data_IF_387927199616
#
_entry.id   IF_387927199616
#
_cell.length_a   1.000
_cell.length_b   1.000
_cell.length_c   1.000
_cell.angle_alpha   90.00
_cell.angle_beta   90.00
_cell.angle_gamma   90.00
#
_symmetry.space_group_name_H-M   'P 1'
#
loop_
_entity.id
_entity.type
_entity.pdbx_description
1 polymer ?
#
# COMPACT_ATOMS: atom_id res chain seq x y z
N UNK A 1 7.53 -9.85 -47.94
CA UNK A 1 8.30 -10.82 -49.29
C UNK A 1 6.97 -11.59 -49.96
N UNK A 2 6.44 -12.67 -48.86
CA UNK A 2 5.08 -13.37 -49.41
C UNK A 2 4.52 -12.49 -50.42
N UNK A 3 3.20 -11.28 -50.12
CA UNK A 3 2.86 -10.60 -50.76
C UNK A 3 2.89 -9.84 -52.37
N UNK A 4 4.43 -9.83 -51.97
CA UNK A 4 5.48 -9.68 -53.75
C UNK A 4 5.25 -10.84 -54.44
N UNK A 5 5.58 -11.83 -54.08
CA UNK A 5 5.19 -12.81 -54.47
C UNK A 5 4.01 -13.16 -54.76
N UNK A 6 2.71 -13.22 -54.52
CA UNK A 6 1.38 -13.36 -54.53
C UNK A 6 0.94 -12.53 -55.62
N UNK A 7 1.53 -11.07 -55.80
CA UNK A 7 1.21 -10.30 -56.63
C UNK A 7 1.51 -10.71 -57.90
N UNK A 8 2.70 -11.19 -57.97
CA UNK A 8 3.67 -12.19 -59.44
C UNK A 8 2.86 -12.90 -59.98
N UNK A 9 1.89 -13.72 -59.15
CA UNK A 9 1.62 -15.31 -59.58
C UNK A 9 0.23 -14.82 -60.08
N UNK A 10 -0.67 -13.97 -59.32
CA UNK A 10 -2.05 -13.74 -59.89
C UNK A 10 -2.06 -12.51 -58.78
N UNK A 11 -2.37 -11.37 -59.36
CA UNK A 11 -3.10 -9.69 -59.22
C UNK A 11 -4.65 -10.11 -58.08
N UNK A 12 -5.34 -10.93 -59.32
CA UNK A 12 -6.90 -11.02 -59.11
C UNK A 12 -6.96 -11.96 -57.59
N UNK A 13 -6.25 -13.33 -57.04
CA UNK A 13 -6.32 -14.13 -56.16
C UNK A 13 -5.73 -13.19 -54.97
N UNK A 14 -4.61 -12.33 -54.85
CA UNK A 14 -4.06 -11.72 -54.08
C UNK A 14 -5.27 -10.52 -54.11
N UNK A 15 -5.85 -10.08 -54.72
CA UNK A 15 -6.98 -9.04 -53.97
C UNK A 15 -7.69 -9.97 -52.80
N UNK A 16 -8.15 -11.04 -53.51
CA UNK A 16 -9.41 -11.45 -52.22
C UNK A 16 -8.88 -12.15 -50.74
N UNK A 17 -6.99 -12.13 -51.04
CA UNK A 17 -6.49 -12.39 -49.45
C UNK A 17 -6.37 -10.78 -48.86
N UNK A 18 -6.11 -9.95 -49.49
CA UNK A 18 -6.13 -8.92 -49.34
C UNK A 18 -7.81 -8.12 -48.51
N UNK A 19 -8.70 -8.43 -49.00
CA UNK A 19 -9.78 -8.67 -48.91
C UNK A 19 -10.60 -8.97 -47.42
N UNK A 20 -9.87 -10.09 -47.61
CA UNK A 20 -10.37 -11.04 -46.50
C UNK A 20 -9.27 -10.21 -45.24
N UNK A 21 -8.18 -9.99 -45.28
CA UNK A 21 -7.62 -9.49 -43.81
C UNK A 21 -8.19 -8.16 -43.68
N UNK A 22 -8.77 -7.10 -45.04
CA UNK A 22 -9.15 -5.91 -44.40
C UNK A 22 -10.38 -5.65 -44.14
N UNK A 23 -11.14 -7.22 -44.16
CA UNK A 23 -12.26 -7.56 -43.50
C UNK A 23 -12.19 -8.14 -41.87
N UNK A 24 -11.14 -8.56 -42.09
CA UNK A 24 -10.81 -8.94 -40.63
C UNK A 24 -10.35 -7.37 -39.84
N UNK A 25 -9.60 -6.94 -40.33
CA UNK A 25 -9.10 -5.63 -39.16
C UNK A 25 -10.36 -4.79 -39.38
N UNK A 26 -11.13 -4.51 -40.43
CA UNK A 26 -12.44 -3.65 -39.56
C UNK A 26 -13.19 -4.65 -38.48
N UNK A 27 -13.34 -5.68 -38.63
CA UNK A 27 -14.25 -6.59 -37.71
C UNK A 27 -13.51 -6.54 -36.15
N UNK A 28 -12.20 -6.38 -36.09
CA UNK A 28 -10.96 -6.31 -34.88
C UNK A 28 -11.53 -4.90 -34.75
N UNK A 29 -11.44 -4.00 -35.20
CA UNK A 29 -11.56 -2.45 -34.88
C UNK A 29 -13.01 -2.48 -34.44
N UNK A 30 -13.95 -2.67 -35.38
CA UNK A 30 -15.46 -2.93 -34.65
C UNK A 30 -15.59 -3.25 -33.32
N UNK A 31 -15.21 -4.44 -33.08
CA UNK A 31 -14.83 -5.19 -31.58
C UNK A 31 -14.07 -4.97 -30.36
N UNK A 32 -13.19 -3.94 -30.55
CA UNK A 32 -12.29 -3.24 -29.63
C UNK A 32 -13.13 -2.48 -28.58
N UNK A 33 -13.87 -1.05 -28.69
CA UNK A 33 -14.30 -0.23 -27.99
C UNK A 33 -15.42 -1.55 -27.18
N UNK A 34 -16.27 -2.11 -27.66
CA UNK A 34 -17.39 -3.33 -26.52
C UNK A 34 -16.57 -4.07 -25.64
N UNK A 35 -15.22 -4.43 -26.39
CA UNK A 35 -14.44 -5.18 -25.74
C UNK A 35 -13.63 -4.69 -24.27
N UNK A 36 -13.32 -3.66 -24.78
CA UNK A 36 -12.29 -2.94 -23.58
C UNK A 36 -13.14 -2.25 -22.24
N UNK A 37 -14.45 -1.86 -23.18
CA UNK A 37 -15.41 -1.41 -21.86
C UNK A 37 -15.73 -2.87 -21.14
N UNK A 38 -16.31 -3.56 -21.65
CA UNK A 38 -16.43 -4.77 -20.64
C UNK A 38 -15.62 -5.24 -19.77
N UNK A 39 -13.79 -5.19 -20.40
CA UNK A 39 -12.93 -5.45 -19.76
C UNK A 39 -12.70 -4.78 -18.48
N UNK A 40 -12.84 -3.10 -18.88
CA UNK A 40 -12.51 -2.59 -17.98
C UNK A 40 -13.98 -2.53 -16.46
N UNK A 41 -15.18 -2.64 -16.96
CA UNK A 41 -16.41 -3.11 -15.98
C UNK A 41 -16.04 -4.54 -15.43
N UNK A 42 -15.36 -5.30 -15.92
CA UNK A 42 -15.54 -6.66 -15.36
C UNK A 42 -14.29 -6.58 -14.09
N UNK A 43 -12.70 -5.53 -14.83
CA UNK A 43 -11.71 -5.45 -13.36
C UNK A 43 -12.33 -4.31 -12.52
N UNK A 44 -13.42 -3.60 -12.47
CA UNK A 44 -13.60 -2.81 -11.53
C UNK A 44 -14.65 -4.03 -10.29
N UNK A 45 -15.23 -4.35 -11.21
CA UNK A 45 -16.14 -5.52 -10.29
C UNK A 45 -15.36 -6.50 -9.52
N UNK A 46 -14.27 -7.19 -10.23
CA UNK A 46 -13.78 -7.65 -9.20
C UNK A 46 -13.07 -7.46 -8.47
N UNK A 47 -12.21 -6.17 -8.29
CA UNK A 47 -11.98 -5.24 -7.52
C UNK A 47 -13.04 -5.36 -6.26
N UNK A 48 -13.98 -4.95 -6.65
CA UNK A 48 -14.80 -4.70 -5.08
C UNK A 48 -15.25 -6.19 -4.96
N UNK A 49 -15.32 -7.06 -5.17
CA UNK A 49 -15.51 -8.40 -4.98
C UNK A 49 -14.52 -8.79 -3.82
N UNK A 50 -13.28 -8.95 -4.79
CA UNK A 50 -12.00 -9.28 -3.86
C UNK A 50 -12.01 -8.06 -2.26
N UNK A 51 -11.97 -7.41 -2.56
CA UNK A 51 -12.08 -5.98 -1.42
C UNK A 51 -13.09 -6.33 -0.12
N UNK A 52 -14.52 -6.88 -1.15
CA UNK A 52 -15.34 -7.65 0.25
C UNK A 52 -15.25 -9.35 0.52
N UNK A 53 -14.46 -9.29 -0.07
CA UNK A 53 -13.99 -10.70 0.85
C UNK A 53 -12.59 -10.43 1.34
N UNK A 54 -11.60 -9.99 1.09
CA UNK A 54 -10.45 -9.40 2.43
C UNK A 54 -11.34 -8.98 3.75
N UNK A 55 -12.15 -8.35 3.53
CA UNK A 55 -12.65 -7.63 4.79
C UNK A 55 -13.59 -8.62 5.44
N UNK A 56 -13.84 -8.88 4.81
CA UNK A 56 -14.45 -10.49 5.43
C UNK A 56 -14.07 -11.45 6.33
N UNK A 57 -12.45 -11.72 5.49
CA UNK A 57 -11.96 -12.45 6.73
C UNK A 57 -11.32 -11.75 7.97
N UNK A 58 -10.88 -9.94 7.52
CA UNK A 58 -10.37 -9.12 8.76
C UNK A 58 -11.42 -9.30 9.67
N UNK A 59 -12.52 -9.40 9.44
CA UNK A 59 -14.14 -9.10 10.37
C UNK A 59 -14.81 -10.18 10.87
N UNK A 60 -14.14 -11.56 10.36
CA UNK A 60 -14.56 -12.62 11.24
C UNK A 60 -14.97 -12.72 12.37
N UNK A 61 -14.12 -12.48 13.15
CA UNK A 61 -14.77 -12.13 15.02
C UNK A 61 -15.71 -11.49 14.87
N UNK A 62 -15.72 -10.48 14.90
CA UNK A 62 -16.91 -9.26 15.05
C UNK A 62 -18.50 -9.29 14.04
N UNK A 63 -17.91 -10.33 12.98
CA UNK A 63 -19.09 -10.77 12.22
C UNK A 63 -19.96 -12.12 12.55
N UNK A 64 -18.90 -12.90 13.29
CA UNK A 64 -19.64 -14.30 14.26
C UNK A 64 -20.36 -13.90 15.27
N UNK A 65 -19.94 -12.80 15.71
CA UNK A 65 -20.60 -11.98 17.37
C UNK A 65 -21.63 -11.81 17.09
N UNK A 66 -21.92 -10.95 15.84
CA UNK A 66 -23.13 -10.31 15.50
C UNK A 66 -24.00 -11.16 14.63
N UNK A 67 -24.05 -12.61 14.52
CA UNK A 67 -24.82 -13.38 14.07
C UNK A 67 -25.05 -13.45 12.37
N UNK A 68 -23.94 -12.28 11.60
CA UNK A 68 -24.32 -11.76 10.48
C UNK A 68 -24.16 -12.70 9.28
N UNK A 69 -23.12 -13.80 9.26
CA UNK A 69 -22.67 -14.67 8.67
C UNK A 69 -23.43 -14.34 7.27
N UNK A 70 -24.73 -15.27 7.13
CA UNK A 70 -25.92 -15.50 6.39
C UNK A 70 -25.86 -14.15 5.47
N UNK A 71 -25.97 -13.35 6.02
CA UNK A 71 -26.52 -11.88 5.12
C UNK A 71 -25.01 -11.62 4.45
N UNK A 72 -23.95 -11.38 4.85
CA UNK A 72 -22.72 -11.60 4.29
C UNK A 72 -22.10 -12.04 3.30
N UNK A 73 -22.71 -13.38 3.66
CA UNK A 73 -22.21 -14.48 2.46
C UNK A 73 -23.40 -14.38 1.10
N UNK A 74 -24.49 -13.82 1.43
CA UNK A 74 -25.23 -13.35 0.28
C UNK A 74 -24.66 -12.06 -0.38
N UNK A 75 -24.26 -11.01 0.18
CA UNK A 75 -23.84 -10.09 -0.08
C UNK A 75 -23.03 -10.28 -1.21
N UNK A 76 -21.81 -11.08 -0.80
CA UNK A 76 -20.58 -11.38 -1.70
C UNK A 76 -21.13 -12.49 -2.59
N UNK A 77 -21.95 -13.56 -2.59
CA UNK A 77 -22.60 -14.14 -3.30
C UNK A 77 -22.92 -13.21 -4.72
N UNK A 78 -24.05 -12.09 -4.12
CA UNK A 78 -24.46 -11.28 -5.12
C UNK A 78 -23.43 -10.45 -5.56
N UNK A 79 -21.97 -9.68 -5.41
CA UNK A 79 -21.19 -9.22 -6.12
C UNK A 79 -20.31 -10.17 -6.85
N UNK A 80 -20.23 -11.83 -6.31
CA UNK A 80 -19.54 -12.80 -7.69
C UNK A 80 -20.37 -13.05 -8.62
N UNK A 81 -22.05 -13.19 -9.09
CA UNK A 81 -22.97 -13.46 -10.13
C UNK A 81 -22.66 -12.26 -10.46
N UNK A 82 -22.48 -10.62 -9.95
CA UNK A 82 -21.87 -9.39 -10.74
C UNK A 82 -20.36 -9.80 -11.85
N UNK A 83 -19.35 -10.16 -11.10
CA UNK A 83 -18.41 -10.12 -11.91
C UNK A 83 -18.77 -11.86 -12.75
N UNK A 84 -19.32 -12.76 -12.73
CA UNK A 84 -19.28 -13.79 -13.48
C UNK A 84 -20.47 -13.37 -14.59
N UNK A 85 -21.33 -12.28 -14.45
CA UNK A 85 -22.22 -12.46 -15.84
C UNK A 85 -21.30 -11.08 -16.76
N UNK A 86 -20.88 -10.11 -15.63
CA UNK A 86 -19.62 -9.66 -17.21
C UNK A 86 -18.51 -10.36 -17.42
N UNK A 87 -17.82 -11.20 -16.43
CA UNK A 87 -17.11 -12.31 -17.77
C UNK A 87 -17.29 -13.14 -18.59
N UNK A 88 -18.79 -13.81 -18.35
CA UNK A 88 -20.06 -14.17 -19.49
C UNK A 88 -20.09 -13.29 -20.95
N UNK A 89 -20.24 -12.26 -20.13
CA UNK A 89 -20.52 -10.95 -21.35
C UNK A 89 -19.47 -10.59 -22.45
N UNK A 90 -18.16 -10.65 -21.70
CA UNK A 90 -16.60 -10.83 -22.45
C UNK A 90 -16.18 -11.52 -23.19
N UNK A 91 -16.54 -13.01 -22.52
CA UNK A 91 -16.85 -14.21 -23.28
C UNK A 91 -17.68 -14.76 -24.63
N UNK A 92 -18.86 -13.80 -24.44
CA UNK A 92 -19.76 -13.72 -25.48
C UNK A 92 -19.10 -12.81 -26.55
N UNK A 93 -18.50 -11.34 -26.07
CA UNK A 93 -17.86 -10.73 -27.34
C UNK A 93 -16.77 -11.20 -27.89
N UNK A 94 -16.24 -11.88 -27.13
CA UNK A 94 -14.93 -12.22 -27.96
C UNK A 94 -15.11 -13.48 -28.71
N UNK A 95 -15.67 -15.07 -28.19
CA UNK A 95 -16.88 -16.18 -29.15
C UNK A 95 -17.16 -15.40 -30.54
N UNK A 96 -17.79 -14.64 -30.30
CA UNK A 96 -18.76 -13.71 -31.77
C UNK A 96 -17.79 -13.35 -32.48
N UNK A 97 -17.12 -12.53 -31.70
CA UNK A 97 -15.54 -12.14 -32.88
C UNK A 97 -14.39 -13.23 -33.37
N UNK A 98 -14.31 -14.35 -32.75
CA UNK A 98 -13.76 -15.18 -33.41
C UNK A 98 -14.63 -16.26 -33.79
N UNK A 99 -15.92 -16.24 -33.76
CA UNK A 99 -16.64 -17.03 -35.00
C UNK A 99 -16.77 -16.16 -36.32
N UNK A 100 -17.00 -14.89 -36.11
CA UNK A 100 -16.78 -13.98 -37.36
C UNK A 100 -15.61 -14.16 -37.77
N UNK A 101 -14.55 -13.92 -37.17
CA UNK A 101 -12.95 -14.21 -38.09
C UNK A 101 -12.86 -15.39 -38.86
N UNK A 102 -13.08 -16.93 -38.12
CA UNK A 102 -13.56 -17.42 -38.67
C UNK A 102 -13.79 -17.93 -39.98
N UNK A 103 -15.42 -17.48 -40.09
CA UNK A 103 -16.19 -17.65 -41.28
C UNK A 103 -15.46 -16.27 -42.15
N UNK A 104 -14.80 -15.35 -42.36
CA UNK A 104 -14.12 -14.79 -42.86
C UNK A 104 -12.88 -14.92 -43.94
N UNK A 105 -12.29 -15.89 -42.56
CA UNK A 105 -11.02 -16.80 -43.48
C UNK A 105 -11.37 -17.67 -43.66
N UNK A 106 -12.01 -18.72 -43.66
CA UNK A 106 -12.40 -19.75 -43.95
C UNK A 106 -13.32 -19.44 -45.32
N UNK A 107 -14.39 -18.75 -45.17
CA UNK A 107 -14.69 -18.52 -46.58
C UNK A 107 -13.90 -17.57 -47.76
N UNK A 108 -13.10 -17.03 -47.69
CA UNK A 108 -12.06 -16.46 -48.24
C UNK A 108 -11.08 -17.35 -48.91
N UNK A 109 -10.38 -18.42 -48.17
CA UNK A 109 -10.26 -19.69 -48.31
C UNK A 109 -10.83 -20.59 -49.23
N UNK A 110 -12.19 -20.44 -49.52
CA UNK A 110 -12.68 -21.64 -50.07
C UNK A 110 -13.29 -20.61 -51.58
N UNK A 111 -13.53 -19.30 -51.41
CA UNK A 111 -13.17 -18.69 -52.26
C UNK A 111 -11.89 -18.55 -53.43
N UNK A 112 -11.07 -18.46 -52.58
CA UNK A 112 -9.81 -18.62 -53.45
C UNK A 112 -9.56 -20.03 -53.91
N UNK A 113 -9.94 -20.92 -53.42
CA UNK A 113 -9.49 -22.95 -53.98
C UNK A 113 -10.36 -22.24 -55.48
N UNK A 114 -11.53 -21.45 -55.22
CA UNK A 114 -12.79 -21.63 -56.17
C UNK A 114 -12.06 -21.20 -57.77
N UNK A 115 -11.63 -19.92 -57.41
CA UNK A 115 -11.50 -18.79 -58.18
C UNK A 115 -10.06 -19.39 -58.77
N UNK A 116 -9.17 -20.34 -58.16
CA UNK A 116 -7.83 -20.40 -58.37
C UNK A 116 -8.04 -21.27 -59.12
N UNK A 117 -9.17 -22.60 -58.66
CA UNK A 117 -9.13 -23.63 -59.56
C UNK A 117 -9.69 -23.18 -61.00
N UNK A 118 -10.37 -22.25 -61.08
CA UNK A 118 -11.39 -21.77 -62.85
C UNK A 118 -9.99 -21.67 -63.92
N UNK A 119 -9.05 -20.47 -62.75
CA UNK A 119 -8.13 -20.44 -63.52
C UNK A 119 -6.82 -21.32 -63.85
N UNK A 120 -6.77 -23.05 -63.18
CA UNK A 120 -6.45 -23.58 -63.65
C UNK A 120 -7.04 -24.58 -65.01
N UNK A 121 -8.33 -23.90 -65.01
CA UNK A 121 -8.80 -24.98 -65.65
C UNK A 121 -8.59 -24.15 -67.65
N UNK A 122 -8.28 -22.80 -67.24
CA UNK A 122 -8.59 -22.15 -68.30
C UNK A 122 -6.70 -22.00 -68.79
N UNK A 123 -5.89 -22.80 -68.01
CA UNK A 123 -4.69 -22.75 -68.09
C UNK A 123 -3.69 -21.63 -68.12
N UNK A 124 -4.51 -20.85 -67.43
CA UNK A 124 -3.90 -19.45 -66.99
C UNK A 124 -2.72 -19.37 -65.44
N UNK A 125 -3.12 -20.47 -64.71
CA UNK A 125 -2.09 -21.19 -63.88
C UNK A 125 -1.91 -22.40 -63.91
N UNK A 126 -0.91 -22.83 -63.27
CA UNK A 126 -0.43 -24.82 -63.07
C UNK A 126 -1.17 -24.84 -61.74
N UNK A 127 -1.72 -26.17 -61.57
CA UNK A 127 -2.06 -26.61 -59.95
C UNK A 127 -0.60 -26.34 -59.12
N UNK A 128 0.42 -26.73 -59.47
CA UNK A 128 1.66 -26.37 -58.42
C UNK A 128 1.82 -24.88 -57.85
N UNK A 129 1.36 -23.96 -58.85
CA UNK A 129 1.58 -22.51 -58.74
C UNK A 129 0.20 -22.32 -57.96
N UNK A 130 -1.13 -22.88 -58.06
CA UNK A 130 -1.88 -22.75 -57.08
C UNK A 130 -1.54 -23.30 -55.79
N UNK A 131 -1.16 -24.07 -55.52
CA UNK A 131 -1.00 -24.84 -54.26
C UNK A 131 0.34 -24.13 -53.34
N UNK A 132 1.22 -23.68 -54.22
CA UNK A 132 2.14 -22.78 -53.83
C UNK A 132 1.72 -21.21 -53.53
N UNK A 133 0.84 -20.68 -53.75
CA UNK A 133 -0.36 -19.29 -54.08
C UNK A 133 -0.77 -19.54 -52.68
N UNK A 134 -1.70 -20.86 -52.67
CA UNK A 134 -2.68 -21.20 -51.32
C UNK A 134 -1.67 -21.22 -50.04
N UNK A 135 -0.53 -21.14 -49.84
CA UNK A 135 0.46 -21.51 -48.98
C UNK A 135 1.14 -20.03 -48.13
N UNK A 136 1.40 -19.40 -49.73
CA UNK A 136 1.57 -17.58 -49.31
C UNK A 136 0.15 -17.21 -49.00
N UNK A 137 -0.32 -17.52 -49.06
CA UNK A 137 -1.96 -16.33 -48.21
C UNK A 137 -2.29 -16.82 -47.53
N UNK A 138 -2.27 -17.94 -46.73
CA UNK A 138 -2.18 -18.36 -45.53
C UNK A 138 -1.55 -18.05 -45.04
N UNK A 139 -0.15 -17.59 -45.07
CA UNK A 139 1.20 -17.31 -44.33
C UNK A 139 0.87 -15.86 -44.44
N UNK A 140 0.69 -15.08 -45.29
CA UNK A 140 0.35 -13.71 -45.60
C UNK A 140 -0.59 -13.39 -44.47
N UNK A 141 -1.88 -14.11 -44.63
CA UNK A 141 -3.21 -13.57 -43.61
C UNK A 141 -2.68 -14.28 -42.44
N UNK A 142 -1.99 -15.32 -41.87
CA UNK A 142 -1.39 -15.17 -40.17
C UNK A 142 -1.00 -14.94 -39.50
N UNK A 143 0.61 -14.01 -40.87
CA UNK A 143 1.09 -12.98 -40.02
C UNK A 143 0.46 -11.60 -40.39
N UNK A 144 -0.51 -11.34 -41.25
CA UNK A 144 -1.15 -9.77 -40.66
C UNK A 144 -2.50 -9.93 -39.43
N UNK A 145 -2.35 -11.02 -39.63
CA UNK A 145 -3.85 -10.54 -38.61
C UNK A 145 -3.18 -10.75 -36.97
N UNK A 146 -2.07 -11.98 -37.17
CA UNK A 146 -1.54 -11.57 -35.80
C UNK A 146 -0.96 -10.49 -35.34
N UNK A 147 -0.35 -9.71 -36.47
CA UNK A 147 0.02 -8.20 -35.89
C UNK A 147 -1.04 -7.34 -35.62
N UNK A 148 -2.06 -7.72 -36.39
CA UNK A 148 -3.18 -6.58 -36.06
C UNK A 148 -4.00 -7.40 -34.72
N UNK A 149 -3.93 -8.23 -34.11
CA UNK A 149 -4.14 -8.63 -32.65
C UNK A 149 -3.20 -8.11 -31.85
N UNK A 150 -1.60 -8.37 -31.96
CA UNK A 150 -0.56 -7.91 -30.78
C UNK A 150 -1.40 -6.54 -31.16
N UNK A 151 -1.14 -5.48 -32.32
CA UNK A 151 -1.53 -4.20 -32.34
C UNK A 151 -2.14 -3.34 -31.00
N UNK A 152 -3.79 -4.52 -31.39
CA UNK A 152 -5.07 -4.72 -30.20
C UNK A 152 -4.52 -4.49 -28.79
N UNK A 153 -4.20 -6.04 -28.84
CA UNK A 153 -3.37 -6.15 -27.14
C UNK A 153 -2.37 -4.95 -26.74
N UNK A 154 -1.41 -4.22 -27.25
CA UNK A 154 -0.64 -3.11 -26.87
C UNK A 154 -1.70 -2.28 -26.94
N UNK A 155 -2.99 -2.15 -27.07
CA UNK A 155 -3.80 -1.03 -27.02
C UNK A 155 -4.61 -1.41 -25.61
N UNK A 156 -4.54 -2.78 -25.27
CA UNK A 156 -5.13 -3.00 -24.19
C UNK A 156 -4.50 -3.02 -22.73
N UNK A 157 -3.60 -3.13 -23.09
CA UNK A 157 -1.99 -3.06 -21.81
C UNK A 157 -2.45 -1.15 -21.38
N UNK A 158 -2.73 -0.35 -21.91
CA UNK A 158 -3.08 0.95 -21.43
C UNK A 158 -4.14 1.20 -20.41
N UNK A 159 -5.12 0.35 -20.34
CA UNK A 159 -6.24 0.49 -19.63
C UNK A 159 -5.52 -0.20 -18.24
N UNK A 160 -4.47 -1.57 -17.83
CA UNK A 160 -3.58 -1.63 -17.48
C UNK A 160 -2.41 -0.68 -16.56
N UNK A 161 -1.86 -0.35 -17.21
CA UNK A 161 -0.80 0.73 -17.63
C UNK A 161 -1.46 2.43 -16.75
N UNK A 162 -2.67 2.30 -17.05
CA UNK A 162 -3.73 3.68 -16.24
C UNK A 162 -3.86 3.46 -15.07
N UNK A 163 -3.71 2.22 -14.37
CA UNK A 163 -3.97 1.73 -13.42
C UNK A 163 -2.38 1.78 -12.46
N UNK A 164 -1.45 1.46 -13.34
CA UNK A 164 -0.04 1.41 -12.90
C UNK A 164 0.54 2.40 -12.38
N UNK A 165 0.12 3.94 -13.40
CA UNK A 165 0.30 4.91 -13.44
C UNK A 165 -0.28 5.82 -12.00
N UNK A 166 -1.30 5.69 -11.60
CA UNK A 166 -1.43 6.13 -10.30
C UNK A 166 -0.96 5.82 -9.17
N UNK A 167 -0.08 4.37 -9.17
CA UNK A 167 0.98 4.03 -8.41
C UNK A 167 2.37 4.75 -8.79
N UNK A 168 2.77 4.31 -9.98
CA UNK A 168 4.30 4.90 -10.40
C UNK A 168 4.11 6.35 -10.55
N UNK A 169 2.98 7.14 -10.74
CA UNK A 169 3.62 8.36 -11.10
C UNK A 169 3.29 9.26 -10.16
N UNK A 170 2.78 8.74 -8.93
CA UNK A 170 2.76 9.67 -7.63
C UNK A 170 3.91 9.83 -7.07
N UNK A 171 4.47 11.14 -6.89
CA UNK A 171 5.13 12.27 -6.56
C UNK A 171 6.19 11.24 -5.41
N UNK A 172 7.33 10.76 -5.60
CA UNK A 172 8.41 10.28 -4.96
C UNK A 172 8.33 11.27 -3.83
N UNK A 173 8.69 10.78 -2.59
CA UNK A 173 9.46 11.18 -1.48
C UNK A 173 10.59 12.21 -2.07
N UNK A 174 10.54 13.32 -1.31
CA UNK A 174 11.53 14.52 -1.70
C UNK A 174 12.71 13.55 -1.18
N UNK A 175 14.01 13.47 -1.69
CA UNK A 175 15.36 12.89 -1.63
C UNK A 175 15.75 14.14 -0.64
N UNK A 176 16.70 14.07 -0.06
CA UNK A 176 18.19 14.89 0.76
C UNK A 176 18.48 15.16 -0.11
N UNK A 177 18.39 16.91 0.42
CA UNK A 177 19.28 17.77 -0.25
C UNK A 177 20.23 18.04 0.21
N UNK A 178 20.25 17.55 1.30
CA UNK A 178 21.81 17.84 2.42
C UNK A 178 22.05 16.46 2.83
N UNK A 179 23.76 16.07 2.54
CA UNK A 179 24.28 15.07 2.88
C UNK A 179 24.83 15.49 4.36
N UNK A 180 24.25 14.93 5.47
CA UNK A 180 24.46 15.00 6.74
C UNK A 180 25.01 13.42 7.30
N UNK A 181 25.83 13.95 8.21
CA UNK A 181 26.27 12.71 9.00
C UNK A 181 24.74 12.40 10.18
N UNK A 182 24.74 11.24 9.99
CA UNK A 182 23.55 11.10 10.88
C UNK A 182 23.93 10.86 12.28
N UNK A 183 25.51 11.12 12.22
CA UNK A 183 25.86 10.98 13.82
C UNK A 183 26.11 12.17 14.95
N UNK A 184 26.39 13.40 13.54
CA UNK A 184 26.16 14.62 14.17
C UNK A 184 24.69 15.35 14.72
N UNK A 185 23.90 15.00 14.08
CA UNK A 185 22.58 15.07 14.27
C UNK A 185 22.39 15.11 15.73
N UNK A 186 21.85 16.60 16.39
CA UNK A 186 21.66 16.36 17.45
C UNK A 186 19.83 16.00 17.86
N UNK A 187 19.01 15.30 18.47
CA UNK A 187 17.89 14.74 18.62
C UNK A 187 16.90 15.91 18.99
N UNK A 188 17.19 17.48 18.51
CA UNK A 188 16.39 18.42 19.60
C UNK A 188 15.40 18.66 18.20
N UNK A 189 14.13 18.61 18.61
CA UNK A 189 13.10 18.86 17.54
C UNK A 189 12.52 20.41 17.88
N UNK A 190 11.93 20.99 16.73
CA UNK A 190 11.11 22.16 16.60
C UNK A 190 9.80 22.20 15.63
N UNK A 191 8.96 22.05 16.51
CA UNK A 191 7.60 23.06 15.58
C UNK A 191 7.65 24.40 15.71
N UNK A 192 7.33 24.73 14.15
CA UNK A 192 7.09 25.74 13.92
C UNK A 192 5.89 26.15 13.22
N UNK A 193 4.88 26.67 14.32
CA UNK A 193 3.43 27.31 13.42
C UNK A 193 2.76 26.31 12.60
N UNK A 194 2.71 25.18 13.36
CA UNK A 194 1.79 23.54 12.83
C UNK A 194 0.67 23.77 12.74
N UNK A 195 -0.05 23.74 11.42
CA UNK A 195 -1.17 23.46 11.49
C UNK A 195 -1.56 22.16 10.11
N UNK A 196 -2.26 21.89 10.84
CA UNK A 196 -3.25 20.59 9.97
C UNK A 196 -4.47 20.32 9.87
N UNK A 197 -4.65 20.34 8.12
CA UNK A 197 -6.05 19.54 7.90
C UNK A 197 -6.48 18.55 6.99
N UNK A 198 -7.01 17.47 6.75
CA UNK A 198 -7.11 15.97 5.73
C UNK A 198 -7.61 16.92 4.75
N UNK A 199 -8.38 17.39 4.71
CA UNK A 199 -8.43 18.51 3.01
C UNK A 199 -8.52 20.06 3.35
N UNK A 200 -8.75 20.16 2.16
CA UNK A 200 -9.04 22.11 1.82
C UNK A 200 -11.01 21.99 2.08
N UNK A 201 -10.54 22.88 3.33
CA UNK A 201 -11.96 22.79 3.80
C UNK A 201 -12.88 22.10 4.89
N UNK A 202 -11.99 21.27 5.52
CA UNK A 202 -12.38 20.39 6.23
C UNK A 202 -11.77 21.32 7.86
N UNK A 203 -12.50 21.05 8.88
CA UNK A 203 -11.71 21.87 9.88
C UNK A 203 -10.47 21.51 10.65
N UNK A 204 -9.66 22.37 11.08
CA UNK A 204 -8.58 22.16 11.16
C UNK A 204 -8.70 21.43 12.67
N UNK A 205 -7.19 20.47 12.60
CA UNK A 205 -6.97 19.61 14.17
C UNK A 205 -5.99 20.03 14.73
N UNK A 206 -5.37 20.57 14.37
CA UNK A 206 -4.06 21.72 14.78
C UNK A 206 -3.66 22.68 14.02
N UNK A 207 -3.63 23.70 15.07
CA UNK A 207 -3.46 25.01 14.98
C UNK A 207 -2.46 25.81 15.73
N UNK A 208 -1.53 26.31 15.03
CA UNK A 208 -0.71 26.97 15.84
C UNK A 208 0.46 26.67 16.65
N UNK A 209 0.86 25.62 16.65
CA UNK A 209 1.49 24.72 17.36
C UNK A 209 3.07 24.98 17.45
N UNK A 210 3.54 25.64 18.30
CA UNK A 210 4.86 25.83 18.44
C UNK A 210 5.21 25.28 19.47
N UNK A 211 6.45 24.75 19.81
CA UNK A 211 7.05 24.16 20.74
C UNK A 211 8.73 23.68 20.48
N UNK A 212 9.68 23.39 21.37
CA UNK A 212 10.79 22.84 21.12
C UNK A 212 10.84 21.83 22.26
N UNK A 213 11.69 20.83 21.77
CA UNK A 213 11.98 19.36 22.43
C UNK A 213 13.29 19.49 22.31
N UNK A 214 14.03 19.28 23.38
CA UNK A 214 15.57 19.53 23.17
C UNK A 214 15.99 18.11 23.64
N UNK A 215 17.35 18.00 23.25
CA UNK A 215 17.63 16.73 22.91
C UNK A 215 17.90 15.64 24.09
N UNK A 216 17.82 14.58 24.16
CA UNK A 216 17.89 13.68 25.19
C UNK A 216 16.27 14.18 26.69
N UNK A 217 15.30 14.78 26.27
CA UNK A 217 14.57 15.38 26.74
C UNK A 217 13.30 14.12 26.43
N UNK A 218 12.28 13.77 28.00
CA UNK A 218 11.48 12.97 28.41
C UNK A 218 10.22 13.87 27.64
N UNK A 219 9.26 13.87 26.92
CA UNK A 219 7.80 14.64 27.19
C UNK A 219 6.61 13.51 27.01
N UNK A 220 5.62 14.16 27.89
CA UNK A 220 4.68 13.39 27.55
C UNK A 220 3.57 14.44 27.13
N UNK A 221 2.56 13.80 25.86
CA UNK A 221 2.00 14.67 25.25
C UNK A 221 -0.02 13.48 25.47
N UNK A 222 -0.56 14.95 25.93
CA UNK A 222 -1.83 14.41 26.97
C UNK A 222 -3.04 15.49 25.99
N UNK A 223 -4.25 15.15 26.23
CA UNK A 223 -5.23 15.65 25.89
C UNK A 223 -6.39 14.86 25.82
N UNK A 224 -8.04 15.74 25.61
CA UNK A 224 -9.06 14.78 25.27
C UNK A 224 -8.84 13.68 23.91
N UNK A 225 -9.75 12.48 23.97
CA UNK A 225 -9.91 11.93 23.08
C UNK A 225 -10.34 12.83 21.79
N UNK A 226 -9.33 12.37 20.47
CA UNK A 226 -10.16 13.42 18.84
C UNK A 226 -8.91 14.61 18.80
N UNK A 227 -8.79 15.21 19.84
CA UNK A 227 -7.88 16.47 19.91
C UNK A 227 -6.86 16.68 18.75
N UNK A 228 -6.13 15.54 18.83
CA UNK A 228 -5.16 15.40 17.44
C UNK A 228 -3.56 14.65 17.72
N UNK A 229 -3.90 14.32 18.96
CA UNK A 229 -2.71 13.54 19.34
C UNK A 229 -1.89 12.50 18.66
N UNK A 230 -2.53 11.83 17.61
CA UNK A 230 -2.27 10.85 17.16
C UNK A 230 -1.90 11.75 15.42
N UNK A 231 -2.62 12.51 15.49
CA UNK A 231 -2.39 13.33 14.00
C UNK A 231 -0.81 13.86 14.24
N UNK A 232 -0.57 14.70 15.30
CA UNK A 232 0.83 15.35 15.55
C UNK A 232 1.91 14.12 15.94
N UNK A 233 1.48 12.82 16.03
CA UNK A 233 2.38 12.15 16.22
C UNK A 233 3.16 11.58 14.85
N UNK A 234 2.23 11.48 13.67
CA UNK A 234 1.91 10.96 12.19
C UNK A 234 2.72 12.47 11.58
N UNK A 235 2.49 13.54 11.73
CA UNK A 235 3.76 14.70 11.85
C UNK A 235 4.93 14.52 12.06
N UNK A 236 5.18 14.52 13.33
CA UNK A 236 6.82 14.36 14.33
C UNK A 236 7.22 13.04 13.43
N UNK A 237 6.79 12.09 12.87
CA UNK A 237 6.65 10.72 12.31
C UNK A 237 7.12 10.97 10.58
N UNK A 238 7.00 12.13 10.14
CA UNK A 238 7.17 12.48 8.32
C UNK A 238 6.12 11.88 7.69
N UNK A 239 5.08 11.09 8.36
CA UNK A 239 3.88 10.32 7.69
C UNK A 239 3.02 11.49 6.93
N UNK A 240 2.91 12.18 7.77
CA UNK A 240 1.76 13.75 7.19
C UNK A 240 2.49 14.98 7.26
N UNK A 241 2.62 15.10 6.08
CA UNK A 241 3.20 17.11 5.84
C UNK A 241 2.41 18.01 6.59
N UNK A 242 2.76 18.69 7.34
CA UNK A 242 1.62 19.86 7.79
C UNK A 242 1.37 20.71 6.70
N UNK A 243 0.16 21.06 6.68
CA UNK A 243 -0.47 22.31 5.69
C UNK A 243 -0.02 23.80 6.32
N UNK A 244 0.40 23.30 7.50
CA UNK A 244 1.43 25.07 7.70
C UNK A 244 2.36 24.67 8.62
N UNK A 245 3.67 25.18 8.26
CA UNK A 245 4.39 25.75 9.01
C UNK A 245 5.22 24.59 9.01
N UNK A 246 6.15 24.12 9.93
CA UNK A 246 7.51 23.00 9.20
C UNK A 246 8.12 22.02 10.76
N UNK A 247 8.27 21.05 10.40
CA UNK A 247 9.35 20.14 11.83
C UNK A 247 10.16 20.65 11.05
N UNK A 248 11.33 20.71 12.36
CA UNK A 248 12.83 20.80 12.62
C UNK A 248 13.33 19.56 13.43
N UNK A 249 14.47 19.23 13.01
CA UNK A 249 15.34 18.56 13.32
C UNK A 249 16.74 19.06 13.57
N UNK A 250 17.43 19.24 15.00
CA UNK A 250 18.70 20.05 14.94
C UNK A 250 18.47 21.74 14.03
N UNK A 251 17.59 22.03 13.55
CA UNK A 251 17.54 23.31 12.84
C UNK A 251 17.51 23.20 11.26
N UNK A 252 17.37 21.77 11.28
CA UNK A 252 17.18 21.59 9.73
C UNK A 252 15.64 21.05 9.22
N UNK A 253 14.82 21.66 8.74
CA UNK A 253 13.24 21.19 8.28
C UNK A 253 13.88 19.46 8.03
N UNK A 254 12.63 19.00 8.61
CA UNK A 254 12.79 17.64 7.91
C UNK A 254 12.62 17.10 6.40
N UNK A 255 11.94 18.46 5.60
CA UNK A 255 12.26 17.71 4.20
C UNK A 255 13.25 17.59 3.35
N UNK A 256 14.14 18.72 3.81
CA UNK A 256 15.69 19.41 3.44
C UNK A 256 16.50 18.52 4.04
N UNK A 257 16.19 17.54 5.10
CA UNK A 257 17.22 16.60 5.67
C UNK A 257 16.54 15.24 4.62
N UNK A 258 15.64 15.44 4.30
CA UNK A 258 14.83 13.75 3.54
C UNK A 258 14.38 13.03 4.70
N UNK A 259 12.99 12.47 4.51
CA UNK A 259 12.46 11.71 5.23
C UNK A 259 13.20 10.58 5.56
N UNK A 260 13.62 9.59 4.19
CA UNK A 260 14.45 8.22 4.68
C UNK A 260 15.08 8.21 5.56
N UNK A 261 15.74 9.59 5.66
CA UNK A 261 17.23 10.18 6.27
C UNK A 261 16.90 9.98 8.13
N UNK A 262 15.58 11.36 7.75
CA UNK A 262 14.84 11.32 9.01
C UNK A 262 14.61 10.33 9.81
N UNK A 263 13.66 9.55 9.24
CA UNK A 263 12.79 8.27 9.75
C UNK A 263 14.26 7.25 10.11
N UNK A 264 15.43 7.34 9.44
CA UNK A 264 16.63 6.36 10.32
C UNK A 264 16.88 6.33 11.76
N UNK A 265 16.53 7.86 12.05
CA UNK A 265 16.89 8.88 13.80
C UNK A 265 15.93 8.13 14.48
N UNK A 266 14.86 7.55 13.88
CA UNK A 266 13.56 7.71 14.87
C UNK A 266 13.53 6.07 15.25
N UNK A 267 12.58 5.48 16.43
CA UNK A 267 12.36 4.56 17.35
C UNK A 267 10.83 4.89 17.16
N UNK A 268 9.69 3.92 16.69
CA UNK A 268 8.60 4.44 17.15
C UNK A 268 7.72 2.84 16.96
N UNK A 269 6.61 2.97 18.01
CA UNK A 269 5.91 1.93 17.96
C UNK A 269 4.40 3.26 18.27
N UNK A 270 3.45 3.06 17.03
CA UNK A 270 2.52 3.44 16.63
C UNK A 270 1.03 2.63 16.81
N UNK A 271 0.01 3.09 17.41
CA UNK A 271 -1.12 2.60 18.09
C UNK A 271 -1.31 1.55 17.01
N UNK A 272 -1.61 1.17 15.80
CA UNK A 272 -1.76 0.56 14.44
C UNK A 272 -0.93 -0.41 13.91
N UNK A 273 0.26 -0.34 15.24
CA UNK A 273 1.58 -0.85 14.61
C UNK A 273 1.26 -2.69 14.15
N UNK A 274 1.82 -3.22 13.57
CA UNK A 274 1.83 -4.63 13.26
C UNK A 274 3.30 -5.67 13.13
N UNK A 275 3.02 -6.54 13.25
CA UNK A 275 4.33 -7.28 13.14
C UNK A 275 4.08 -8.74 11.70
N UNK A 276 4.92 -8.89 11.51
CA UNK A 276 5.02 -9.20 9.78
C UNK A 276 5.10 -11.16 10.15
N UNK A 277 4.69 -11.30 8.98
CA UNK A 277 5.12 -12.89 9.26
C UNK A 277 6.29 -13.07 8.90
N UNK A 278 6.54 -14.07 10.12
CA UNK A 278 8.39 -14.32 10.02
C UNK A 278 8.08 -14.50 11.46
N UNK A 279 9.77 -14.67 11.79
CA UNK A 279 10.22 -15.65 13.66
C UNK A 279 10.34 -14.13 14.28
N UNK A 280 10.11 -14.54 15.74
CA UNK A 280 10.19 -13.06 16.38
C UNK A 280 12.40 -12.31 16.38
N UNK A 281 12.73 -12.88 15.93
CA UNK A 281 14.05 -12.62 15.57
C UNK A 281 13.98 -11.70 14.33
N UNK A 282 13.39 -11.68 13.45
CA UNK A 282 12.92 -11.26 12.04
C UNK A 282 12.18 -9.91 12.41
N UNK A 283 11.47 -10.11 13.50
CA UNK A 283 10.33 -8.77 13.71
C UNK A 283 11.07 -8.12 14.27
N UNK A 284 11.98 -7.97 15.19
CA UNK A 284 12.84 -7.34 16.42
C UNK A 284 14.01 -6.69 15.43
N UNK A 285 14.46 -7.42 14.24
CA UNK A 285 15.50 -6.92 13.40
C UNK A 285 15.18 -6.33 12.72
N UNK A 286 14.00 -6.38 12.46
CA UNK A 286 12.93 -5.86 10.81
C UNK A 286 13.88 -6.37 9.52
N UNK A 287 14.34 -7.70 9.56
CA UNK A 287 14.61 -8.09 8.67
C UNK A 287 15.73 -7.70 8.00
N UNK A 288 16.29 -7.04 9.44
CA UNK A 288 17.81 -6.31 8.28
C UNK A 288 19.00 -7.22 7.68
N UNK A 289 19.83 -6.87 7.33
CA UNK A 289 20.62 -7.92 6.84
C UNK A 289 21.69 -7.94 7.42
N UNK A 290 22.07 -7.01 7.72
CA UNK A 290 23.33 -6.93 9.07
C UNK A 290 22.55 -7.45 10.34
N UNK A 291 22.43 -8.79 10.95
CA UNK A 291 21.62 -9.27 12.02
C UNK A 291 23.01 -9.03 13.20
N UNK A 292 22.42 -8.92 14.45
CA UNK A 292 22.84 -8.92 15.53
C UNK A 292 22.28 -9.59 16.88
N UNK A 293 22.73 -10.95 16.77
CA UNK A 293 21.89 -11.21 17.97
C UNK A 293 22.31 -10.63 19.34
N UNK A 294 23.80 -10.57 19.84
CA UNK A 294 23.31 -9.75 21.35
C UNK A 294 22.51 -8.79 21.59
N UNK A 295 22.65 -7.91 20.37
CA UNK A 295 21.69 -6.17 20.16
C UNK A 295 20.19 -6.74 20.14
N UNK A 296 20.07 -7.58 19.60
CA UNK A 296 18.56 -8.32 19.75
C UNK A 296 17.89 -8.75 20.81
N UNK A 297 18.78 -9.22 21.43
CA UNK A 297 18.81 -9.52 23.03
C UNK A 297 18.68 -8.45 23.94
N UNK A 298 19.66 -7.90 23.92
CA UNK A 298 19.82 -6.50 24.73
C UNK A 298 18.50 -6.19 24.79
N UNK A 299 17.88 -5.89 23.37
CA UNK A 299 16.56 -4.56 22.71
C UNK A 299 15.60 -5.41 23.66
N UNK A 300 15.51 -7.09 23.80
CA UNK A 300 14.24 -8.01 24.15
C UNK A 300 14.26 -7.26 25.66
N UNK A 301 15.49 -7.81 26.48
CA UNK A 301 15.95 -7.39 27.66
C UNK A 301 15.01 -5.95 28.40
N UNK A 302 15.41 -5.26 27.55
CA UNK A 302 14.80 -4.15 27.76
C UNK A 302 13.17 -3.47 27.47
N UNK A 303 12.82 -4.56 26.60
CA UNK A 303 11.45 -4.29 26.60
C UNK A 303 10.75 -5.36 27.19
N UNK A 304 11.34 -5.65 28.57
CA UNK A 304 10.99 -6.94 29.43
C UNK A 304 9.95 -7.98 29.00
N UNK A 305 10.96 -8.40 27.38
CA UNK A 305 9.88 -9.84 27.05
C UNK A 305 10.93 -10.63 26.52
N UNK A 306 12.01 -11.03 26.93
CA UNK A 306 13.19 -11.76 26.63
C UNK A 306 13.01 -13.31 26.86
N UNK A 307 12.50 -12.60 28.67
CA UNK A 307 12.72 -14.37 29.49
C UNK A 307 10.89 -14.83 28.76
N UNK A 308 10.11 -14.49 28.42
CA UNK A 308 8.72 -14.77 27.83
C UNK A 308 8.71 -15.17 26.28
N UNK A 309 10.12 -15.05 25.58
CA UNK A 309 10.22 -15.47 24.55
C UNK A 309 11.24 -16.81 24.30
N UNK A 310 12.01 -16.84 25.69
CA UNK A 310 12.97 -17.83 25.41
C UNK A 310 11.99 -19.29 26.24
N UNK A 311 11.26 -18.86 26.82
CA UNK A 311 9.76 -19.80 27.36
C UNK A 311 8.91 -20.53 26.37
N UNK A 312 9.25 -19.85 25.29
CA UNK A 312 7.99 -20.47 24.12
C UNK A 312 9.12 -21.66 23.31
N UNK A 313 8.57 -22.58 22.22
CA UNK A 313 8.86 -23.99 22.27
C UNK A 313 9.91 -23.64 21.65
N UNK A 314 10.34 -22.64 20.42
CA UNK A 314 11.32 -22.33 19.47
C UNK A 314 12.03 -20.88 19.92
N UNK A 315 11.75 -20.05 21.21
CA UNK A 315 12.51 -19.18 21.33
C UNK A 315 12.20 -17.68 20.69
N UNK A 316 13.34 -17.38 19.94
CA UNK A 316 13.51 -15.94 19.41
C UNK A 316 13.43 -16.47 17.36
N UNK A 317 12.95 -18.17 17.50
CA UNK A 317 12.77 -18.36 16.10
C UNK A 317 11.19 -18.86 16.15
N UNK A 318 10.43 -18.40 17.06
CA UNK A 318 8.77 -18.91 16.87
C UNK A 318 8.18 -17.56 16.15
N UNK A 319 7.07 -18.53 15.29
CA UNK A 319 6.65 -17.87 14.16
C UNK A 319 5.44 -17.14 14.61
N UNK A 320 5.75 -15.88 14.31
CA UNK A 320 4.66 -14.98 14.52
C UNK A 320 3.70 -14.97 12.98
N UNK A 321 2.19 -15.39 13.93
CA UNK A 321 1.13 -15.39 12.63
C UNK A 321 0.90 -14.03 12.05
N UNK A 322 0.06 -14.24 10.82
CA UNK A 322 0.03 -12.75 9.70
C UNK A 322 -0.42 -11.49 11.01
N UNK A 323 0.03 -10.50 11.18
CA UNK A 323 -0.27 -9.61 11.74
C UNK A 323 -0.15 -10.14 13.49
N UNK A 324 0.53 -10.52 14.01
CA UNK A 324 1.25 -10.81 15.48
C UNK A 324 -0.39 -12.09 15.80
N UNK A 325 -0.96 -12.37 15.01
CA UNK A 325 -1.66 -12.86 16.01
C UNK A 325 -1.56 -14.63 16.95
N UNK A 326 -0.22 -15.13 17.20
CA UNK A 326 -0.16 -16.02 18.24
C UNK A 326 0.95 -15.52 19.42
N UNK A 327 0.96 -14.14 19.39
CA UNK A 327 1.37 -13.48 20.49
C UNK A 327 -0.14 -12.67 20.91
N UNK A 328 -0.09 -12.36 22.76
CA UNK A 328 -1.06 -11.07 23.16
C UNK A 328 -0.72 -10.11 22.88
N UNK A 329 -1.65 -9.10 23.33
CA UNK A 329 -1.40 -8.32 22.92
C UNK A 329 -0.24 -6.85 23.46
N UNK A 330 -0.15 -7.32 24.71
CA UNK A 330 0.96 -7.13 25.72
C UNK A 330 2.49 -7.62 24.99
N UNK A 331 2.43 -8.79 24.36
CA UNK A 331 3.63 -9.27 24.04
C UNK A 331 4.20 -8.83 22.59
N UNK A 332 3.39 -8.65 21.61
CA UNK A 332 3.26 -7.87 20.63
C UNK A 332 3.54 -6.25 21.09
N UNK A 333 3.39 -5.66 21.59
CA UNK A 333 3.79 -4.23 22.02
C UNK A 333 5.07 -4.20 22.06
N UNK A 334 5.75 -4.97 23.10
CA UNK A 334 6.87 -5.34 23.99
C UNK A 334 7.63 -6.03 22.58
N UNK A 335 7.44 -6.55 21.53
CA UNK A 335 7.92 -7.05 20.67
C UNK A 335 8.27 -5.88 19.69
N UNK A 336 7.64 -5.02 19.43
CA UNK A 336 6.96 -3.95 18.16
C UNK A 336 8.12 -2.82 19.20
N UNK A 337 8.20 -2.73 20.66
CA UNK A 337 9.28 -1.59 21.42
C UNK A 337 10.42 -1.95 21.09
N UNK A 338 11.30 -3.17 21.32
CA UNK A 338 12.24 -4.36 20.93
C UNK A 338 12.55 -3.91 19.83
N UNK A 339 11.76 -4.33 18.59
CA UNK A 339 12.05 -3.14 17.34
C UNK A 339 12.48 -2.14 17.07
N UNK A 340 11.46 -1.01 17.55
CA UNK A 340 12.19 0.44 17.66
C UNK A 340 13.69 0.58 18.41
N UNK A 341 14.05 -0.31 19.09
CA UNK A 341 15.27 0.29 19.89
C UNK A 341 16.40 -0.70 19.04
N UNK A 342 16.33 -1.96 18.40
CA UNK A 342 17.14 -2.64 17.78
C UNK A 342 17.93 -1.67 16.61
N UNK A 343 17.11 -0.82 15.78
CA UNK A 343 17.43 0.22 15.68
C UNK A 343 18.58 1.49 15.63
N UNK A 344 18.75 1.51 17.06
CA UNK A 344 19.41 2.31 17.82
C UNK A 344 19.26 4.13 17.47
N UNK A 345 17.53 4.17 17.87
CA UNK A 345 17.39 5.38 17.47
C UNK A 345 17.80 6.48 18.39
N UNK A 346 17.82 7.79 17.49
CA UNK A 346 18.22 8.99 18.58
C UNK A 346 16.73 9.26 19.46
N UNK A 347 15.73 9.09 18.63
CA UNK A 347 14.55 9.94 19.17
C UNK A 347 13.31 8.81 19.24
N UNK A 348 12.88 8.43 20.24
CA UNK A 348 12.07 7.00 20.25
C UNK A 348 10.11 7.86 20.63
N UNK A 349 9.51 7.55 19.65
CA UNK A 349 8.15 8.05 19.70
C UNK A 349 7.04 7.23 20.04
N UNK A 350 6.44 6.87 21.06
CA UNK A 350 5.50 5.77 21.71
C UNK A 350 4.23 6.28 21.34
N UNK A 351 3.28 5.62 21.25
CA UNK A 351 2.04 6.32 20.57
C UNK A 351 0.99 5.13 21.45
N UNK A 352 0.87 5.35 22.45
CA UNK A 352 -0.15 4.29 23.41
C UNK A 352 0.92 2.75 23.10
N UNK A 353 1.47 3.34 23.41
CA UNK A 353 2.56 1.99 23.55
C UNK A 353 2.65 0.79 24.92
N UNK A 354 2.22 1.72 25.69
CA UNK A 354 2.32 0.83 27.02
C UNK A 354 0.30 0.36 27.13
N UNK A 355 -0.51 0.92 26.54
CA UNK A 355 -2.11 0.84 26.83
C UNK A 355 -2.68 -0.47 27.03
N UNK A 356 -2.05 -1.84 26.49
CA UNK A 356 -2.33 -3.14 26.71
C UNK A 356 -1.68 -3.92 27.75
N UNK A 357 -0.50 -2.79 28.29
CA UNK A 357 0.25 -3.91 29.30
C UNK A 357 -0.61 -3.47 30.71
N UNK A 358 -0.12 -4.27 32.03
CA UNK A 358 -0.09 -4.31 33.11
C UNK A 358 0.38 -3.72 33.63
N UNK A 359 0.19 -2.86 34.90
CA UNK A 359 1.24 -1.90 35.44
C UNK A 359 2.51 -2.03 36.27
N UNK A 360 2.61 -3.90 35.78
CA UNK A 360 4.06 -3.95 36.58
C UNK A 360 4.77 -3.83 35.13
N UNK A 361 4.34 -4.65 33.85
CA UNK A 361 5.43 -4.56 33.10
C UNK A 361 5.52 -3.04 32.18
N UNK A 362 4.58 -2.22 32.19
CA UNK A 362 4.63 -0.82 32.36
C UNK A 362 6.14 0.08 33.16
N UNK A 363 5.39 -0.32 33.95
CA UNK A 363 6.65 0.03 35.25
C UNK A 363 8.39 -0.15 35.06
N UNK A 364 8.03 -1.77 34.30
CA UNK A 364 9.52 -1.80 33.98
C UNK A 364 9.96 -1.55 32.85
N UNK A 365 9.40 -1.45 31.68
CA UNK A 365 9.52 -0.75 30.18
C UNK A 365 10.00 0.74 30.43
N UNK A 366 8.84 1.73 31.33
CA UNK A 366 9.49 2.91 32.02
C UNK A 366 10.68 3.08 32.14
N UNK A 367 10.67 2.27 33.30
CA UNK A 367 12.38 2.34 34.05
C UNK A 367 13.38 1.45 33.49
N UNK A 368 13.57 0.94 32.18
CA UNK A 368 14.55 0.05 31.39
C UNK A 368 14.40 1.27 29.94
N UNK A 369 13.96 1.91 29.68
CA UNK A 369 14.01 3.59 28.95
C UNK A 369 14.36 4.64 29.46
N UNK A 370 13.63 4.63 30.80
CA UNK A 370 14.59 6.30 31.49
C UNK A 370 15.97 6.29 31.00
N UNK A 371 16.97 5.37 31.43
CA UNK A 371 18.73 5.22 31.71
C UNK A 371 18.73 5.87 30.20
N UNK A 372 17.95 5.24 29.08
CA UNK A 372 18.54 5.57 27.71
C UNK A 372 18.51 7.09 26.90
N UNK A 373 19.70 7.47 26.34
CA UNK A 373 19.70 8.65 26.50
C UNK A 373 19.15 8.91 24.73
N UNK A 374 17.97 9.16 24.97
CA UNK A 374 16.94 9.48 23.89
C UNK A 374 16.10 9.85 23.93
N UNK A 375 16.15 11.85 23.01
CA UNK A 375 14.71 12.17 23.13
C UNK A 375 13.65 11.39 23.13
N UNK A 376 12.42 11.15 24.04
CA UNK A 376 11.19 10.53 24.09
C UNK A 376 9.88 11.28 24.06
N UNK A 377 9.02 11.09 23.10
CA UNK A 377 7.96 11.45 22.97
C UNK A 377 6.79 10.88 22.96
N UNK A 378 5.87 10.64 24.35
CA UNK A 378 4.92 9.89 24.76
C UNK A 378 3.68 10.77 24.53
N UNK A 379 2.39 9.55 24.06
CA UNK A 379 1.22 10.02 24.17
C UNK A 379 0.42 9.03 25.47
N UNK A 380 0.05 9.64 26.59
CA UNK A 380 -0.05 9.13 27.75
C UNK A 380 -1.38 9.39 28.49
N UNK A 381 -1.91 8.25 28.69
CA UNK A 381 -3.31 8.78 29.11
C UNK A 381 -3.43 8.00 30.42
N UNK A 382 -2.10 7.83 31.16
CA UNK A 382 -2.33 7.08 32.41
C UNK A 382 -1.24 8.13 33.21
N UNK A 383 -1.75 8.25 34.64
CA UNK A 383 -0.94 9.39 35.12
C UNK A 383 0.41 8.86 35.75
N UNK A 384 0.85 7.90 35.74
CA UNK A 384 2.04 6.85 35.89
C UNK A 384 3.14 7.40 34.45
N UNK A 385 2.78 6.99 33.44
CA UNK A 385 3.33 7.10 32.29
C UNK A 385 3.90 8.97 32.25
N UNK A 386 3.18 9.69 32.97
CA UNK A 386 2.90 11.33 32.58
C UNK A 386 3.72 11.80 33.57
N UNK A 387 3.95 11.06 34.54
CA UNK A 387 4.62 11.08 35.98
C UNK A 387 6.29 10.99 35.46
N UNK A 388 6.62 10.07 34.68
CA UNK A 388 8.21 9.96 34.27
C UNK A 388 8.27 10.94 33.43
N UNK A 389 7.53 11.98 32.89
CA UNK A 389 7.79 12.80 31.74
C UNK A 389 8.78 14.13 32.47
N UNK A 390 9.51 14.72 31.80
CA UNK A 390 10.15 16.13 32.20
C UNK A 390 9.31 17.20 32.31
N UNK A 391 8.67 16.95 30.81
CA UNK A 391 7.37 18.41 30.00
C UNK A 391 6.28 17.74 29.96
N UNK A 392 5.33 18.20 30.32
CA UNK A 392 3.82 17.62 29.51
C UNK A 392 3.25 18.80 28.57
N UNK A 393 2.78 18.26 27.75
CA UNK A 393 2.06 19.06 26.69
C UNK A 393 0.91 18.58 25.93
N UNK A 394 -0.06 19.73 26.81
CA UNK A 394 -1.91 19.77 26.66
C UNK A 394 -1.97 20.11 25.36
N UNK A 395 -2.69 19.40 24.54
CA UNK A 395 -2.97 19.54 23.56
C UNK A 395 -4.55 19.69 23.75
N UNK A 396 -5.02 20.87 23.23
CA UNK A 396 -6.38 21.52 23.54
C UNK A 396 -7.77 21.51 21.99
N UNK A 397 -7.01 20.91 21.07
CA UNK A 397 -7.97 20.70 19.89
C UNK A 397 -7.38 22.18 19.39
N UNK A 398 -8.28 22.87 18.52
CA UNK A 398 -8.32 24.03 17.84
C UNK A 398 -7.80 25.60 18.71
N UNK A 399 -7.64 25.58 19.39
CA UNK A 399 -6.84 26.51 20.80
C UNK A 399 -5.54 26.20 20.78
N UNK A 400 -4.55 25.31 20.13
CA UNK A 400 -3.47 24.95 20.19
C UNK A 400 -3.09 24.03 21.07
N UNK A 401 -1.54 24.32 22.00
CA UNK A 401 -1.43 23.68 22.84
C UNK A 401 -0.99 24.31 24.27
N UNK A 402 -1.10 23.71 25.12
CA UNK A 402 -0.52 24.17 26.62
C UNK A 402 0.44 23.38 27.20
N UNK A 403 1.77 24.63 27.60
CA UNK A 403 2.71 23.81 28.05
C UNK A 403 3.37 23.38 29.61
N UNK A 404 3.17 22.12 30.33
CA UNK A 404 3.46 22.17 31.66
C UNK A 404 4.58 21.51 32.18
N UNK A 405 5.55 22.22 32.41
CA UNK A 405 6.66 21.60 33.72
C UNK A 405 6.33 20.75 34.41
N UNK A 406 6.99 19.44 34.60
CA UNK A 406 6.28 18.60 35.38
C UNK A 406 7.59 19.12 36.95
N UNK A 407 7.15 19.86 37.78
CA UNK A 407 8.24 20.13 38.94
C UNK A 407 8.00 19.17 39.95
N UNK A 408 6.91 18.51 40.23
CA UNK A 408 6.80 17.11 40.88
C UNK A 408 5.56 16.39 40.31
N UNK A 409 5.52 15.06 40.55
CA UNK A 409 4.77 14.25 40.76
C UNK A 409 3.10 14.17 40.94
N UNK A 410 3.45 15.29 41.99
CA UNK A 410 1.69 15.30 42.67
C UNK A 410 0.75 15.80 41.82
N UNK A 411 1.78 17.16 40.88
CA UNK A 411 0.92 18.17 40.56
C UNK A 411 0.18 17.89 38.96
N UNK A 412 0.69 16.65 38.38
CA UNK A 412 -0.03 16.18 37.43
C UNK A 412 -1.56 15.57 37.47
N UNK A 413 -2.17 15.71 39.00
CA UNK A 413 -3.36 15.07 38.86
C UNK A 413 -4.33 16.43 38.42
N UNK A 414 -4.00 17.77 38.26
CA UNK A 414 -4.85 18.44 37.73
C UNK A 414 -5.02 19.31 36.53
N UNK A 415 -4.25 18.27 35.76
CA UNK A 415 -4.06 18.61 34.34
C UNK A 415 -4.86 16.89 33.40
N UNK A 416 -5.22 16.47 34.40
CA UNK A 416 -6.03 15.29 33.88
C UNK A 416 -7.54 14.99 34.50
N UNK A 417 -7.74 16.20 35.34
CA UNK A 417 -9.46 16.18 35.72
C UNK A 417 -9.75 17.23 34.98
N UNK A 418 -10.80 16.63 33.90
CA UNK A 418 -11.79 17.84 33.03
C UNK A 418 -11.99 18.73 33.91
N UNK A 419 -12.25 20.06 33.31
CA UNK A 419 -13.43 21.59 33.50
C UNK A 419 -14.95 20.68 33.49
N UNK A 420 -15.11 20.09 34.54
CA UNK A 420 -16.31 20.09 35.31
C UNK A 420 -17.18 22.08 35.23
N UNK A 421 -18.27 21.87 34.35
CA UNK A 421 -19.32 22.76 34.42
C UNK A 421 -18.83 24.39 34.38
N UNK A 422 -19.16 24.45 33.21
CA UNK A 422 -19.86 25.66 33.48
C UNK A 422 -21.35 26.76 34.09
N UNK A 423 -21.29 27.19 35.03
CA UNK A 423 -22.46 27.56 35.31
C UNK A 423 -22.74 28.24 34.10
N UNK A 424 -24.45 27.94 33.86
CA UNK A 424 -25.48 28.42 33.42
C UNK A 424 -25.68 29.93 32.78
#
# INVERSE_FOLDING_TARGET
>A
MSFGIMLAYSPSLTLIAVAAVAAYAALRWLSYAPLREANAEYLVLAAKENSHFLETLRTIVPMKLSGQQAARRVRWQNLMVDVIDRDVRTQKLDLLFTTASALITGGAALWLLTQGAAQVMENTLSVGMLMAFSSYAGTFSSRVTNLIGHAVELKMLGLHGERLADIALEEAEPLAEVETDLQRIRPCIALRNIGFRYAEGEPWILRHLDFEIAAGESIAIVGPSGCGKSTLIKILLGLLPPTEGEVLIDGIPIRRLGLSVYQQLIGAVIQDDSLLAGSISENISFFAPDFDQGRMEACARTAAIHEEILSMPMGYQSIVGEMGSSLSSGQKQRVLLARALYKQPKLLILDEATSHLDALNEQRIVQAIAPLNLTKIQVAHRAETVACAQRVIALNGELGCEIFVVSNPMSSRAALEEPQSMPT
#
